data_IF_366295066323
#
_entry.id   IF_366295066323
#
_cell.length_a   1.000
_cell.length_b   1.000
_cell.length_c   1.000
_cell.angle_alpha   90.00
_cell.angle_beta   90.00
_cell.angle_gamma   90.00
#
_symmetry.space_group_name_H-M   'P 1'
#
loop_
_entity.id
_entity.type
_entity.pdbx_description
1 polymer ?
#
# COMPACT_ATOMS: atom_id res chain seq x y z
N UNK A 1 13.35 10.35 -32.69
CA UNK A 1 13.46 8.46 -31.86
C UNK A 1 13.44 8.27 -30.49
N UNK A 2 12.37 8.33 -29.55
CA UNK A 2 12.94 8.00 -28.22
C UNK A 2 12.99 6.76 -27.65
N UNK A 3 14.13 6.65 -26.82
CA UNK A 3 14.48 5.17 -26.54
C UNK A 3 13.51 4.85 -25.14
N UNK A 4 12.39 4.10 -25.32
CA UNK A 4 11.79 3.61 -24.40
C UNK A 4 12.68 2.89 -23.20
N UNK A 5 12.60 3.49 -22.23
CA UNK A 5 13.12 2.70 -20.86
C UNK A 5 13.08 1.48 -20.98
N UNK A 6 14.07 0.97 -20.52
CA UNK A 6 13.80 -0.74 -20.20
C UNK A 6 12.93 -0.95 -18.75
N UNK A 7 12.56 -2.45 -18.47
CA UNK A 7 11.82 -2.27 -17.14
C UNK A 7 12.94 -1.97 -16.03
N UNK A 8 14.25 -2.77 -16.29
CA UNK A 8 15.65 -2.17 -15.59
C UNK A 8 15.94 -0.89 -15.22
N UNK A 9 15.72 0.13 -16.37
CA UNK A 9 15.76 1.55 -15.80
C UNK A 9 14.43 1.84 -14.99
N UNK A 10 13.75 1.39 -14.79
CA UNK A 10 12.27 1.58 -14.07
C UNK A 10 12.54 1.25 -12.66
N UNK A 11 12.90 -0.02 -12.92
CA UNK A 11 13.38 -0.27 -11.27
C UNK A 11 14.39 0.33 -10.57
N UNK A 12 15.75 0.69 -11.53
CA UNK A 12 16.63 1.20 -11.23
C UNK A 12 16.70 3.01 -10.31
N UNK A 13 15.92 3.65 -11.08
CA UNK A 13 14.85 4.61 -10.59
C UNK A 13 13.84 4.79 -9.16
N UNK A 14 13.50 3.61 -9.13
CA UNK A 14 12.29 3.62 -8.58
C UNK A 14 13.74 2.94 -7.22
N UNK A 15 14.72 2.37 -7.13
CA UNK A 15 15.65 1.88 -5.85
C UNK A 15 16.00 3.42 -5.64
N UNK A 16 16.22 4.32 -7.02
CA UNK A 16 17.15 6.02 -6.02
C UNK A 16 16.10 6.10 -5.00
N UNK A 17 14.91 6.53 -5.56
CA UNK A 17 13.82 7.03 -5.33
C UNK A 17 13.30 6.74 -3.41
N UNK A 18 13.44 5.38 -3.25
CA UNK A 18 13.41 4.47 -1.71
C UNK A 18 14.81 5.29 -0.97
N UNK A 19 16.25 4.77 -1.74
CA UNK A 19 17.14 5.70 -1.33
C UNK A 19 17.12 6.69 -0.72
N UNK A 20 16.58 7.98 -1.44
CA UNK A 20 16.77 8.87 -0.89
C UNK A 20 15.41 9.64 -0.03
N UNK A 21 14.48 8.66 0.02
CA UNK A 21 13.33 8.99 0.94
C UNK A 21 13.66 8.56 2.48
N UNK A 22 14.65 7.05 2.05
CA UNK A 22 15.45 6.92 3.41
C UNK A 22 16.64 8.14 3.96
N UNK A 23 16.95 8.76 3.42
CA UNK A 23 18.17 9.66 3.87
C UNK A 23 17.31 10.78 4.25
N UNK A 24 15.90 11.20 3.87
CA UNK A 24 15.20 12.23 4.34
C UNK A 24 14.72 13.05 3.13
N UNK A 25 14.80 13.13 1.88
CA UNK A 25 14.97 13.82 1.44
C UNK A 25 13.34 13.78 0.95
N UNK A 26 12.06 14.68 1.34
CA UNK A 26 10.83 14.52 1.40
C UNK A 26 10.19 14.72 -0.04
N UNK A 27 11.01 15.33 -1.07
CA UNK A 27 10.58 15.30 -2.49
C UNK A 27 10.36 13.99 -3.24
N UNK A 28 11.78 13.13 -2.86
CA UNK A 28 11.90 11.54 -2.84
C UNK A 28 10.59 11.46 -2.27
N UNK A 29 10.18 11.15 -1.69
CA UNK A 29 8.98 10.29 -0.94
C UNK A 29 7.35 10.80 -1.59
N UNK A 30 7.51 11.83 -1.80
CA UNK A 30 6.41 12.41 -2.75
C UNK A 30 6.27 12.31 -3.90
N UNK A 31 7.24 11.77 -4.62
CA UNK A 31 7.17 11.36 -6.22
C UNK A 31 6.90 9.09 -5.75
N UNK A 32 7.37 8.53 -4.68
CA UNK A 32 6.53 7.14 -4.44
C UNK A 32 5.37 7.75 -4.07
N UNK A 33 5.00 8.56 -3.69
CA UNK A 33 3.38 9.08 -2.76
C UNK A 33 2.89 9.49 -4.16
N UNK A 34 3.07 9.76 -5.49
CA UNK A 34 2.72 10.12 -6.57
C UNK A 34 2.32 8.94 -7.64
N UNK A 35 3.08 7.93 -7.13
CA UNK A 35 3.14 6.80 -8.20
C UNK A 35 2.36 5.60 -7.65
N UNK A 36 1.90 5.41 -6.23
CA UNK A 36 1.65 4.51 -5.82
C UNK A 36 0.19 5.01 -4.59
N UNK A 37 0.11 5.87 -4.73
CA UNK A 37 -1.07 6.52 -3.87
C UNK A 37 -2.47 5.84 -4.66
N UNK A 38 -2.96 5.56 -5.97
CA UNK A 38 -3.94 5.69 -6.90
C UNK A 38 -3.74 4.14 -6.33
N UNK A 39 -2.95 3.46 -6.59
CA UNK A 39 -3.13 1.86 -6.58
C UNK A 39 -3.29 1.16 -4.83
N UNK A 40 -2.79 2.03 -4.26
CA UNK A 40 -3.54 1.80 -2.25
C UNK A 40 -4.40 2.46 -2.14
N UNK A 41 -4.81 3.42 -2.89
CA UNK A 41 -6.39 3.89 -2.48
C UNK A 41 -7.77 3.25 -3.07
N UNK A 42 -7.25 2.75 -4.26
CA UNK A 42 -7.70 1.68 -4.82
C UNK A 42 -8.04 -0.27 -4.17
N UNK A 43 -6.94 0.07 -3.89
CA UNK A 43 -6.72 -1.26 -3.39
C UNK A 43 -7.80 -1.18 -1.74
N UNK A 44 -7.41 -0.11 -0.98
CA UNK A 44 -8.40 -0.13 0.28
C UNK A 44 -9.92 0.40 -0.23
N UNK A 45 -10.50 1.40 -1.04
CA UNK A 45 -11.39 1.44 -1.50
C UNK A 45 -12.36 0.03 -2.25
N UNK A 46 -12.21 -1.03 -2.36
CA UNK A 46 -12.55 -2.31 -2.18
C UNK A 46 -12.93 -2.80 -1.53
N UNK A 47 -11.74 -2.86 -0.43
CA UNK A 47 -12.17 -3.58 0.88
C UNK A 47 -13.20 -3.02 1.95
N UNK A 48 -12.99 -1.41 1.58
CA UNK A 48 -13.76 -0.65 2.83
C UNK A 48 -15.37 -0.14 2.20
N UNK A 49 -15.35 -0.29 1.23
CA UNK A 49 -16.47 0.28 0.01
C UNK A 49 -16.90 2.15 0.26
N UNK A 50 -16.31 2.56 1.35
CA UNK A 50 -16.75 4.10 1.75
C UNK A 50 -15.35 4.74 1.21
N UNK A 51 -15.91 5.77 0.54
CA UNK A 51 -14.57 6.59 -0.02
C UNK A 51 -13.84 7.71 0.45
N UNK A 52 -14.34 8.14 1.47
CA UNK A 52 -14.18 8.55 3.14
C UNK A 52 -13.21 7.99 3.81
N UNK A 53 -13.41 6.96 4.28
CA UNK A 53 -13.20 5.69 4.83
C UNK A 53 -11.15 4.98 3.87
N UNK A 54 -11.86 5.22 2.75
CA UNK A 54 -10.47 4.96 2.07
C UNK A 54 -9.42 6.08 1.66
N UNK A 55 -10.24 6.96 1.90
CA UNK A 55 -9.04 8.86 1.94
C UNK A 55 -8.56 8.48 2.58
N UNK A 56 -8.69 8.44 4.02
CA UNK A 56 -8.13 8.10 5.42
C UNK A 56 -6.81 7.22 5.78
N UNK A 57 -7.34 5.99 5.52
CA UNK A 57 -6.56 4.87 5.48
C UNK A 57 -5.40 4.73 4.59
N UNK A 58 -5.62 5.10 3.49
CA UNK A 58 -4.52 5.76 2.12
C UNK A 58 -3.56 6.71 3.13
N UNK A 59 -4.11 7.60 3.62
CA UNK A 59 -3.69 8.84 4.20
C UNK A 59 -2.54 7.99 5.44
N UNK A 60 -3.16 7.44 6.02
CA UNK A 60 -2.58 7.14 6.99
C UNK A 60 -1.64 5.70 6.44
N UNK A 61 -1.63 5.25 5.79
CA UNK A 61 -0.98 3.85 5.20
C UNK A 61 0.36 4.68 4.67
N UNK A 62 0.59 6.37 3.92
CA UNK A 62 1.65 6.76 3.55
C UNK A 62 2.37 7.09 4.79
N UNK A 63 1.43 7.62 5.78
CA UNK A 63 2.31 8.21 6.73
C UNK A 63 3.04 7.64 7.46
N UNK A 64 2.48 5.75 7.90
CA UNK A 64 3.06 4.95 8.62
C UNK A 64 4.49 4.16 7.40
N UNK A 65 4.48 4.79 6.00
CA UNK A 65 5.62 4.37 5.43
C UNK A 65 6.26 5.26 5.73
N UNK A 66 6.09 6.83 5.53
CA UNK A 66 7.04 7.71 5.98
C UNK A 66 8.15 7.32 7.30
N UNK A 67 7.59 6.58 8.45
CA UNK A 67 7.82 6.90 9.41
C UNK A 67 8.88 5.29 9.48
N UNK A 68 8.45 4.57 8.57
CA UNK A 68 9.37 3.21 8.63
C UNK A 68 9.84 3.01 7.11
N UNK A 69 10.18 3.87 6.64
CA UNK A 69 10.73 3.72 5.25
C UNK A 69 12.33 3.47 5.29
N UNK A 70 12.88 4.12 6.76
CA UNK A 70 14.13 3.04 6.59
C UNK A 70 14.72 1.79 7.30
N UNK A 71 13.33 1.29 7.35
CA UNK A 71 13.26 -0.18 7.76
C UNK A 71 12.56 -1.03 7.13
N UNK A 72 12.68 -0.36 5.90
CA UNK A 72 12.26 -0.96 4.38
C UNK A 72 13.68 -1.75 3.87
N UNK A 73 13.51 -2.66 3.22
CA UNK A 73 14.65 -3.37 2.25
C UNK A 73 14.24 -4.17 1.34
N UNK A 74 15.31 -4.31 -0.02
CA UNK A 74 14.74 -5.00 -1.14
C UNK A 74 14.79 -6.40 -1.02
N UNK A 75 14.54 -7.36 0.19
CA UNK A 75 14.61 -8.31 0.06
C UNK A 75 13.57 -9.75 -0.68
N UNK A 76 13.48 -9.15 -2.30
CA UNK A 76 12.50 -10.04 -2.75
C UNK A 76 10.92 -9.38 -2.79
N UNK A 77 10.90 -8.20 -1.77
CA UNK A 77 9.92 -7.31 -2.22
C UNK A 77 9.78 -6.09 -2.75
N UNK A 78 8.68 -6.02 -3.52
CA UNK A 78 8.77 -4.71 -3.83
C UNK A 78 7.98 -3.30 -3.40
N UNK A 79 8.55 -1.93 -3.42
CA UNK A 79 8.36 -0.91 -2.34
C UNK A 79 6.49 -1.02 -2.55
N UNK A 80 5.94 -1.09 -3.77
CA UNK A 80 4.40 -1.16 -3.70
C UNK A 80 3.81 -2.32 -2.85
N UNK A 81 4.50 -3.65 -2.74
CA UNK A 81 4.32 -4.84 -2.06
C UNK A 81 3.91 -4.91 -0.60
N UNK A 82 4.97 -3.37 -0.35
CA UNK A 82 5.21 -3.36 1.44
C UNK A 82 4.07 -2.57 2.06
N UNK A 83 3.77 -1.13 0.84
CA UNK A 83 2.75 -0.53 1.00
C UNK A 83 1.41 -0.95 1.36
N UNK A 84 0.96 -2.35 0.35
CA UNK A 84 0.14 -2.76 0.50
C UNK A 84 0.05 -3.64 1.70
N UNK A 85 1.36 -4.30 2.46
CA UNK A 85 0.85 -4.91 3.62
C UNK A 85 0.60 -3.71 4.68
N UNK A 86 1.31 -2.67 4.95
CA UNK A 86 0.67 -1.69 5.50
C UNK A 86 -0.55 -1.23 5.53
N UNK A 87 -0.87 -1.44 4.29
CA UNK A 87 -2.36 -0.93 4.02
C UNK A 87 -3.55 -2.00 4.38
N UNK A 88 -3.36 -3.31 4.45
CA UNK A 88 -3.81 -4.44 4.48
C UNK A 88 -3.85 -4.37 6.12
N UNK A 89 -3.05 -4.42 6.70
CA UNK A 89 -2.94 -4.55 8.02
C UNK A 89 -3.80 -3.24 9.02
N UNK A 90 -3.96 -1.72 8.31
CA UNK A 90 -4.89 -0.75 8.48
C UNK A 90 -6.26 -1.42 7.97
N UNK A 91 -6.74 -1.66 7.24
CA UNK A 91 -7.92 -2.00 6.58
C UNK A 91 -8.44 -3.31 7.73
N UNK A 92 -7.63 -4.49 8.34
CA UNK A 92 -7.69 -5.26 9.00
C UNK A 92 -8.45 -4.59 10.49
N UNK A 93 -7.58 -3.70 11.04
CA UNK A 93 -7.43 -3.19 12.65
C UNK A 93 -8.81 -2.25 12.01
N UNK A 94 -9.59 -1.97 11.24
CA UNK A 94 -10.14 -0.50 10.89
C UNK A 94 -11.93 -1.70 11.31
N UNK A 95 -11.29 -2.87 10.60
CA UNK A 95 -12.84 -3.90 10.89
C UNK A 95 -12.66 -4.31 12.34
N UNK A 96 -11.65 -4.52 12.92
CA UNK A 96 -11.48 -5.13 14.38
C UNK A 96 -12.14 -4.60 14.89
N UNK A 97 -11.63 -2.84 14.90
CA UNK A 97 -11.64 -1.76 15.94
C UNK A 97 -13.86 -1.50 15.53
N UNK A 98 -13.86 -1.58 14.49
CA UNK A 98 -15.53 -1.41 14.27
C UNK A 98 -16.31 -2.74 14.70
N UNK A 99 -15.89 -3.88 14.90
CA UNK A 99 -16.45 -5.19 15.46
C UNK A 99 -16.35 -4.62 16.40
N UNK A 100 -15.22 -4.22 17.43
CA UNK A 100 -15.30 -4.42 18.93
C UNK A 100 -16.18 -3.04 19.50
N UNK A 101 -16.23 -2.33 18.61
CA UNK A 101 -17.45 -0.87 18.80
C UNK A 101 -19.00 -1.60 18.65
N UNK A 102 -19.04 -2.29 18.04
CA UNK A 102 -20.14 -2.99 17.47
C UNK A 102 -20.36 -4.14 19.06
N UNK A 103 -19.42 -4.94 18.97
CA UNK A 103 -19.48 -6.33 20.11
C UNK A 103 -20.06 -5.58 21.30
N UNK A 104 -19.94 -4.09 21.88
CA UNK A 104 -20.57 -3.69 23.00
C UNK A 104 -22.34 -3.22 22.65
N UNK A 105 -23.09 -4.27 21.35
CA UNK A 105 -23.91 -4.69 21.19
C UNK A 105 -24.36 -5.66 20.37
N UNK A 106 -24.46 -6.81 20.40
CA UNK A 106 -25.11 -8.06 20.22
C UNK A 106 -24.27 -8.19 19.21
N UNK A 107 -23.88 -9.37 18.54
CA UNK A 107 -23.68 -10.49 17.94
C UNK A 107 -24.26 -10.46 16.22
N UNK A 108 -23.20 -10.41 16.04
CA UNK A 108 -23.14 -11.79 14.63
C UNK A 108 -21.75 -11.70 13.81
N UNK A 109 -21.42 -12.34 13.68
CA UNK A 109 -19.46 -12.76 12.74
C UNK A 109 -19.67 -12.84 11.65
N UNK A 110 -19.27 -11.71 10.83
CA UNK A 110 -19.02 -11.97 9.04
C UNK A 110 -17.52 -12.61 9.10
N UNK A 111 -17.20 -13.73 8.75
CA UNK A 111 -16.13 -14.11 7.91
C UNK A 111 -15.29 -13.68 6.94
N UNK A 112 -14.48 -12.86 7.29
CA UNK A 112 -13.69 -12.07 6.04
C UNK A 112 -12.45 -12.95 5.58
N UNK A 113 -12.76 -14.10 5.69
CA UNK A 113 -11.72 -15.49 5.15
C UNK A 113 -12.44 -15.59 3.74
N UNK A 114 -11.74 -15.02 2.76
CA UNK A 114 -11.79 -14.81 1.63
C UNK A 114 -10.85 -14.33 0.73
N UNK A 115 -9.60 -14.66 1.22
CA UNK A 115 -8.62 -14.41 0.57
C UNK A 115 -8.35 -14.43 -0.82
N UNK A 116 -9.37 -13.39 -1.36
CA UNK A 116 -9.43 -12.91 -2.92
C UNK A 116 -7.72 -12.54 -3.06
N UNK A 117 -7.13 -13.51 -4.10
CA UNK A 117 -6.14 -13.35 -4.63
C UNK A 117 -5.66 -11.88 -5.38
N UNK A 118 -5.25 -10.93 -4.48
CA UNK A 118 -5.37 -9.12 -5.33
C UNK A 118 -4.59 -9.56 -6.62
N UNK A 119 -5.28 -9.02 -7.52
CA UNK A 119 -5.04 -9.07 -9.12
C UNK A 119 -3.83 -8.53 -9.52
N UNK A 120 -2.89 -8.26 -8.46
CA UNK A 120 -1.39 -8.03 -8.21
C UNK A 120 -0.60 -9.13 -8.65
N UNK A 121 -0.88 -10.29 -8.49
CA UNK A 121 -0.05 -11.08 -8.62
C UNK A 121 -0.40 -11.99 -10.24
N UNK A 122 -1.40 -11.44 -11.02
CA UNK A 122 -1.01 -11.50 -12.27
C UNK A 122 -0.18 -10.19 -13.56
N UNK A 123 -0.18 -9.39 -12.88
CA UNK A 123 1.21 -8.27 -13.33
C UNK A 123 2.50 -9.21 -13.36
N UNK A 124 2.71 -9.39 -12.16
CA UNK A 124 3.85 -10.81 -11.96
C UNK A 124 4.35 -11.69 -13.44
N UNK A 125 3.18 -12.44 -13.70
CA UNK A 125 3.35 -13.24 -15.06
C UNK A 125 3.20 -12.60 -16.16
N UNK A 126 3.22 -11.30 -16.04
CA UNK A 126 3.61 -11.09 -17.68
C UNK A 126 4.79 -10.86 -18.33
N UNK A 127 5.56 -10.65 -17.48
CA UNK A 127 7.07 -11.00 -17.92
C UNK A 127 7.78 -11.35 -18.00
#
# INVERSE_FOLDING_TARGET
TVRRPTADSDSARMMDLVERAQAGEADAFGRLYDQYSDTVYRYIYYRVGGKATAEDLTSETFLRALRRISTFTWQGRDFGAWLVTIARNLVADHFKSSRFRLEVTTGEMLDANEVARSPEDSVLESL
#
